data_IF_464494375542
#
_entry.id   IF_464494375542
#
_cell.length_a   1.000
_cell.length_b   1.000
_cell.length_c   1.000
_cell.angle_alpha   90.00
_cell.angle_beta   90.00
_cell.angle_gamma   90.00
#
_symmetry.space_group_name_H-M   'P 1'
#
loop_
_entity.id
_entity.type
_entity.pdbx_description
1 polymer ?
#
# COMPACT_ATOMS: atom_id res chain seq x y z
N UNK A 1 18.28 -13.04 -5.82
CA UNK A 1 19.46 -12.00 -6.16
C UNK A 1 20.34 -12.59 -4.70
N UNK A 2 21.43 -12.84 -5.10
CA UNK A 2 22.36 -13.26 -4.13
C UNK A 2 22.59 -12.26 -2.46
N UNK A 3 22.07 -12.58 -1.46
CA UNK A 3 22.33 -11.66 -0.26
C UNK A 3 23.75 -11.24 -0.22
N UNK A 4 24.92 -11.75 -0.64
CA UNK A 4 26.09 -11.41 -0.60
C UNK A 4 26.31 -10.38 -0.73
N UNK A 5 26.02 -10.10 -2.51
CA UNK A 5 25.74 -9.04 -3.28
C UNK A 5 25.26 -7.64 -2.32
N UNK A 6 24.17 -7.90 -1.52
CA UNK A 6 23.32 -6.40 -0.82
C UNK A 6 24.25 -6.29 -0.11
N UNK A 7 24.77 -7.37 1.05
CA UNK A 7 25.76 -6.69 1.80
C UNK A 7 27.22 -5.95 1.21
N UNK A 8 27.67 -6.70 0.52
CA UNK A 8 28.82 -6.04 0.05
C UNK A 8 28.49 -4.31 -0.41
N UNK A 9 26.95 -4.09 -1.04
CA UNK A 9 26.69 -2.62 -1.51
C UNK A 9 26.46 -1.96 -0.33
N UNK A 10 25.99 -2.81 0.71
CA UNK A 10 25.51 -2.11 2.12
C UNK A 10 26.57 -1.60 2.88
N UNK A 11 27.84 -1.96 2.85
CA UNK A 11 29.27 -1.64 3.24
C UNK A 11 29.78 -0.37 2.33
N UNK A 12 29.77 -0.69 1.28
CA UNK A 12 29.93 0.73 0.43
C UNK A 12 29.20 1.38 0.46
N UNK A 13 27.62 1.33 0.86
CA UNK A 13 26.91 2.57 1.19
C UNK A 13 27.11 2.92 2.30
N UNK A 14 27.79 2.64 3.27
CA UNK A 14 27.90 3.15 4.74
C UNK A 14 27.85 4.67 5.04
N UNK A 15 28.39 5.69 4.03
CA UNK A 15 28.89 6.63 4.51
C UNK A 15 27.81 7.39 4.13
N UNK A 16 26.71 6.95 2.85
CA UNK A 16 25.54 7.46 3.34
C UNK A 16 24.30 7.27 3.66
N UNK A 17 23.82 6.05 4.37
CA UNK A 17 22.97 5.28 4.63
C UNK A 17 22.44 6.28 5.84
N UNK A 18 23.38 7.55 6.92
CA UNK A 18 22.60 8.45 7.85
C UNK A 18 23.17 9.74 7.28
N UNK A 19 23.53 9.76 5.45
CA UNK A 19 23.72 11.29 5.63
C UNK A 19 22.37 11.89 5.13
N UNK A 20 22.41 12.67 5.93
CA UNK A 20 21.40 14.40 4.81
C UNK A 20 21.63 14.33 3.65
N UNK A 21 20.28 14.31 2.85
CA UNK A 21 20.10 14.55 1.78
C UNK A 21 19.34 15.86 1.64
N UNK A 22 19.84 17.14 1.63
CA UNK A 22 18.97 18.47 1.35
C UNK A 22 17.52 17.90 -0.16
N UNK A 23 17.66 17.13 -1.31
CA UNK A 23 17.00 17.21 -2.33
C UNK A 23 17.21 15.86 -2.64
N UNK A 24 16.50 14.81 -1.51
CA UNK A 24 16.46 13.28 -1.66
C UNK A 24 15.70 13.25 -2.81
N UNK A 25 16.29 12.07 -3.63
CA UNK A 25 15.34 11.49 -5.04
C UNK A 25 14.63 10.53 -4.33
N UNK A 26 13.06 10.45 -4.20
CA UNK A 26 12.00 9.74 -3.51
C UNK A 26 11.52 9.10 -5.10
N UNK A 27 11.74 7.44 -5.20
CA UNK A 27 11.19 6.68 -5.77
C UNK A 27 9.99 5.87 -5.51
N UNK A 28 8.86 5.70 -5.87
CA UNK A 28 7.72 4.31 -5.27
C UNK A 28 8.17 3.32 -6.16
N UNK A 29 7.95 2.74 -5.79
CA UNK A 29 7.17 1.14 -6.71
C UNK A 29 6.15 0.78 -6.17
N UNK A 30 5.44 0.05 -7.15
CA UNK A 30 3.95 -0.52 -7.07
C UNK A 30 3.82 -1.43 -7.80
N UNK A 31 3.38 -2.14 -7.41
CA UNK A 31 3.09 -3.95 -7.80
C UNK A 31 1.71 -4.09 -8.30
N UNK A 32 1.14 -3.63 -9.12
CA UNK A 32 -0.27 -3.85 -10.07
C UNK A 32 -0.88 -4.86 -10.79
N UNK A 33 -1.90 -5.26 -10.44
CA UNK A 33 -2.69 -6.21 -11.03
C UNK A 33 -4.41 -5.74 -11.33
N UNK A 34 -4.96 -5.15 -12.48
CA UNK A 34 -6.35 -4.92 -13.07
C UNK A 34 -6.72 -3.77 -11.76
N UNK A 35 -6.36 -2.26 -11.69
CA UNK A 35 -6.01 -1.33 -10.84
C UNK A 35 -6.13 -0.19 -12.03
N UNK A 36 -7.45 -0.59 -12.80
CA UNK A 36 -7.36 1.07 -13.65
C UNK A 36 -8.45 1.89 -12.72
N UNK A 37 -8.85 1.69 -12.23
CA UNK A 37 -9.48 2.95 -10.99
C UNK A 37 -8.52 3.42 -10.42
N UNK A 38 -7.94 2.64 -9.76
CA UNK A 38 -6.85 3.63 -8.66
C UNK A 38 -5.45 4.12 -9.16
N UNK A 39 -5.14 3.15 -10.49
CA UNK A 39 -3.84 3.79 -10.29
C UNK A 39 -3.34 4.92 -10.98
N UNK A 40 -4.15 5.92 -11.70
CA UNK A 40 -4.09 7.00 -12.34
C UNK A 40 -4.17 8.25 -11.04
N UNK A 41 -5.14 8.00 -10.42
CA UNK A 41 -5.22 8.96 -9.04
C UNK A 41 -3.78 8.73 -8.23
N UNK A 42 -3.03 7.64 -8.32
CA UNK A 42 -2.42 6.84 -7.16
C UNK A 42 -1.37 7.85 -7.85
N UNK A 43 -0.72 7.96 -9.24
CA UNK A 43 0.02 8.35 -9.67
C UNK A 43 0.06 9.58 -9.63
N UNK A 44 -0.78 10.25 -9.98
CA UNK A 44 -1.04 11.84 -9.96
C UNK A 44 -0.98 12.67 -8.36
N UNK A 45 -1.65 11.97 -7.39
CA UNK A 45 -1.01 12.43 -5.92
C UNK A 45 0.18 12.25 -5.41
N UNK A 46 0.59 11.10 -5.92
CA UNK A 46 1.93 11.04 -5.31
C UNK A 46 2.88 11.83 -6.05
N UNK A 47 2.71 12.14 -7.41
CA UNK A 47 4.00 13.28 -7.65
C UNK A 47 3.18 14.46 -7.30
N UNK A 48 2.20 15.17 -6.95
CA UNK A 48 1.97 16.11 -5.95
C UNK A 48 2.73 16.19 -5.15
N UNK A 49 2.39 14.85 -4.09
CA UNK A 49 3.35 14.46 -2.80
C UNK A 49 4.48 14.60 -3.04
N UNK A 50 5.58 14.58 -4.13
CA UNK A 50 6.89 14.95 -4.38
C UNK A 50 7.80 13.43 -4.47
N UNK A 51 6.83 12.80 -4.83
CA UNK A 51 7.66 11.49 -5.51
C UNK A 51 7.91 11.79 -7.00
N UNK A 52 9.72 11.48 -7.27
CA UNK A 52 9.91 12.13 -8.22
C UNK A 52 9.66 10.80 -9.34
N UNK A 53 9.66 9.38 -9.25
CA UNK A 53 9.31 8.76 -10.40
C UNK A 53 8.76 7.43 -9.96
N UNK A 54 8.08 6.56 -10.72
CA UNK A 54 7.22 5.60 -10.32
C UNK A 54 7.94 4.49 -10.85
N UNK A 55 8.66 3.23 -10.51
CA UNK A 55 8.64 2.04 -10.81
C UNK A 55 7.32 0.98 -10.84
N UNK A 56 6.82 0.87 -12.15
CA UNK A 56 5.41 -0.54 -11.41
C UNK A 56 6.23 -1.63 -12.67
N UNK A 57 5.65 -2.67 -11.61
CA UNK A 57 5.63 -4.27 -12.00
C UNK A 57 4.28 -4.60 -12.24
N UNK A 58 3.47 -5.02 -13.60
CA UNK A 58 2.05 -5.09 -13.81
C UNK A 58 2.10 -6.65 -13.90
N UNK A 59 1.29 -7.15 -13.01
CA UNK A 59 1.46 -8.24 -12.76
C UNK A 59 -0.23 -8.70 -13.65
N UNK A 60 0.14 -9.14 -14.84
CA UNK A 60 -0.63 -9.47 -16.04
C UNK A 60 -2.14 -9.14 -16.02
N UNK A 61 -2.09 -7.69 -15.53
CA UNK A 61 -3.65 -6.80 -15.87
C UNK A 61 -4.10 -7.16 -17.15
N UNK A 62 -5.70 -7.13 -16.72
CA UNK A 62 -6.57 -7.20 -18.31
C UNK A 62 -7.61 -6.22 -18.41
N UNK A 63 -7.85 -5.34 -17.60
CA UNK A 63 -7.95 -4.23 -17.41
C UNK A 63 -7.56 -3.21 -18.23
N UNK A 64 -7.84 -1.60 -18.08
CA UNK A 64 -6.99 -0.15 -18.51
C UNK A 64 -5.61 -0.21 -18.00
N UNK A 65 -5.09 -1.15 -17.33
CA UNK A 65 -4.07 -0.73 -16.27
C UNK A 65 -3.06 -0.80 -17.13
N UNK A 66 -2.27 -1.37 -18.08
CA UNK A 66 -1.41 -1.38 -19.16
C UNK A 66 -1.62 -0.43 -19.96
N UNK A 67 -2.98 0.14 -20.28
CA UNK A 67 -2.49 1.57 -21.04
C UNK A 67 -2.26 2.72 -20.20
N UNK A 68 -2.78 3.32 -19.01
CA UNK A 68 -2.64 3.47 -17.82
C UNK A 68 -0.87 3.81 -17.38
N UNK A 69 -0.18 3.29 -17.60
CA UNK A 69 0.71 2.97 -17.52
C UNK A 69 2.01 2.99 -18.37
N UNK A 70 1.43 2.77 -19.80
CA UNK A 70 2.10 3.53 -20.82
C UNK A 70 1.77 5.02 -21.05
N UNK A 71 0.54 5.57 -20.85
CA UNK A 71 0.30 6.92 -20.75
C UNK A 71 1.36 7.63 -20.17
N UNK A 72 1.29 7.32 -18.85
CA UNK A 72 2.16 7.65 -17.57
C UNK A 72 3.96 7.76 -17.42
N UNK A 73 4.16 6.55 -18.71
CA UNK A 73 5.57 6.16 -18.83
C UNK A 73 6.06 7.03 -20.38
N UNK A 74 4.93 7.47 -20.94
CA UNK A 74 5.28 8.26 -21.82
C UNK A 74 5.38 10.20 -21.50
N UNK A 75 4.50 10.12 -20.41
CA UNK A 75 4.93 11.66 -19.64
C UNK A 75 6.21 11.70 -18.80
N UNK A 76 6.88 10.11 -18.32
CA UNK A 76 8.09 10.45 -18.00
C UNK A 76 8.23 10.27 -16.52
N UNK A 77 6.83 10.11 -16.26
CA UNK A 77 6.61 9.63 -14.48
C UNK A 77 7.15 8.42 -14.38
N UNK A 78 6.38 7.29 -14.88
CA UNK A 78 6.69 5.84 -15.01
C UNK A 78 8.39 5.66 -15.76
N UNK A 79 9.28 5.35 -15.00
CA UNK A 79 10.67 5.01 -15.25
C UNK A 79 11.02 4.02 -15.66
N UNK A 80 10.49 3.14 -15.11
CA UNK A 80 10.76 1.22 -15.36
C UNK A 80 9.34 0.69 -15.37
N UNK A 81 9.03 -0.08 -16.50
CA UNK A 81 7.63 -0.74 -16.41
C UNK A 81 8.18 -2.35 -16.46
N UNK A 82 8.08 -3.36 -15.42
CA UNK A 82 8.35 -4.77 -15.39
C UNK A 82 7.06 -5.64 -15.60
N UNK A 83 6.82 -6.05 -16.77
CA UNK A 83 5.61 -7.12 -17.28
C UNK A 83 5.88 -8.51 -16.31
N UNK A 84 5.48 -8.86 -15.24
CA UNK A 84 5.36 -9.95 -14.67
C UNK A 84 3.59 -10.95 -15.56
N UNK A 85 4.83 -12.36 -16.02
CA UNK A 85 3.46 -13.03 -16.49
C UNK A 85 3.80 -14.74 -15.86
N UNK A 86 4.43 -14.30 -14.32
CA UNK A 86 4.81 -15.54 -13.79
C UNK A 86 3.15 -16.14 -13.18
N UNK A 87 3.20 -17.31 -12.93
CA UNK A 87 1.55 -17.03 -12.62
C UNK A 87 1.44 -17.63 -10.93
N UNK A 88 2.64 -18.06 -10.43
CA UNK A 88 3.18 -17.77 -8.82
C UNK A 88 2.93 -16.73 -8.62
N UNK A 89 2.60 -16.65 -7.16
CA UNK A 89 2.38 -14.99 -6.75
C UNK A 89 3.67 -14.97 -5.92
N UNK A 90 4.82 -14.45 -6.61
CA UNK A 90 5.82 -14.06 -5.41
C UNK A 90 6.30 -12.90 -5.35
N UNK A 91 5.32 -12.26 -4.73
CA UNK A 91 5.20 -10.41 -4.69
C UNK A 91 6.36 -10.09 -3.66
N UNK A 92 7.47 -10.69 -2.94
CA UNK A 92 8.61 -10.08 -2.17
C UNK A 92 9.60 -10.12 -3.41
N UNK A 93 9.59 -10.95 -4.09
CA UNK A 93 11.09 -11.17 -5.44
C UNK A 93 10.71 -9.92 -6.06
N UNK A 94 9.06 -9.45 -6.45
CA UNK A 94 8.96 -8.64 -7.58
C UNK A 94 9.91 -7.78 -6.96
N UNK A 95 9.18 -6.95 -5.63
CA UNK A 95 8.88 -5.70 -4.96
C UNK A 95 10.80 -5.59 -4.63
N UNK A 96 11.40 -6.56 -4.28
CA UNK A 96 13.07 -6.69 -4.20
C UNK A 96 13.69 -6.53 -5.22
N UNK A 97 13.41 -6.81 -6.79
CA UNK A 97 13.80 -6.31 -7.55
C UNK A 97 13.22 -5.02 -8.05
N UNK A 98 12.56 -4.25 -7.87
CA UNK A 98 12.16 -2.94 -7.94
C UNK A 98 12.77 -2.02 -6.99
N UNK A 99 12.89 -2.81 -5.79
CA UNK A 99 14.37 -1.87 -4.74
C UNK A 99 15.35 -1.68 -5.26
N UNK A 100 15.58 -2.43 -6.16
CA UNK A 100 16.85 -2.60 -6.66
C UNK A 100 17.40 -2.15 -7.40
N UNK A 101 16.63 -1.88 -8.57
CA UNK A 101 16.24 -0.95 -9.98
C UNK A 101 16.26 0.40 -8.94
N UNK A 102 15.51 0.83 -8.50
CA UNK A 102 15.24 2.01 -8.19
C UNK A 102 16.40 2.61 -7.66
N UNK A 103 17.40 1.39 -6.82
CA UNK A 103 18.76 1.66 -6.34
C UNK A 103 19.82 2.16 -6.83
N UNK A 104 19.89 1.14 -7.93
CA UNK A 104 21.26 0.50 -9.12
C UNK A 104 20.72 1.57 -10.24
N UNK A 105 19.80 1.32 -10.84
CA UNK A 105 19.54 1.98 -11.76
C UNK A 105 18.89 3.87 -12.10
N UNK A 106 18.01 3.94 -11.11
CA UNK A 106 17.55 5.68 -11.17
C UNK A 106 18.00 5.95 -10.05
N UNK A 107 18.96 5.65 -9.04
CA UNK A 107 19.58 6.37 -8.27
C UNK A 107 18.79 6.73 -6.94
N UNK A 108 17.82 6.56 -6.57
CA UNK A 108 16.75 6.99 -5.35
C UNK A 108 17.64 6.75 -4.16
N UNK A 109 17.00 8.23 -3.10
CA UNK A 109 18.00 8.17 -1.78
C UNK A 109 16.83 7.39 -0.81
N UNK A 110 15.73 7.27 -1.33
CA UNK A 110 14.64 6.82 -0.36
C UNK A 110 13.42 6.44 -1.65
N UNK A 111 12.86 5.23 -0.73
CA UNK A 111 11.76 4.21 -1.58
C UNK A 111 11.12 3.58 -0.54
N UNK A 112 9.39 4.08 -1.60
CA UNK A 112 8.48 4.15 -0.69
C UNK A 112 7.92 2.58 -1.98
N UNK A 113 7.58 1.91 -1.10
CA UNK A 113 6.93 0.36 -1.37
C UNK A 113 5.12 0.35 -1.98
N UNK A 114 4.91 0.64 -2.15
CA UNK A 114 2.92 0.73 -1.92
C UNK A 114 2.00 -0.14 -2.86
N UNK A 115 1.00 -0.22 -2.65
CA UNK A 115 0.31 -0.98 -3.32
C UNK A 115 -0.57 0.18 -3.87
N UNK A 116 -1.44 0.10 -4.87
CA UNK A 116 -2.11 0.79 -5.53
C UNK A 116 -3.27 1.56 -5.20
N UNK A 117 -3.88 0.96 -3.91
CA UNK A 117 -4.94 1.42 -2.75
C UNK A 117 -4.69 2.31 -1.95
N UNK A 118 -3.18 2.68 -1.80
CA UNK A 118 -2.32 3.33 -0.68
C UNK A 118 -2.19 4.46 -1.11
N UNK A 119 -2.11 5.47 -0.26
CA UNK A 119 -2.07 6.78 -0.73
C UNK A 119 -1.34 7.37 0.56
N UNK A 120 -0.30 7.88 0.59
CA UNK A 120 0.79 7.92 1.43
C UNK A 120 0.85 10.18 1.33
N UNK A 121 0.45 10.05 2.05
CA UNK A 121 0.14 11.70 3.06
C UNK A 121 0.87 12.23 3.94
N UNK A 122 1.71 13.42 3.15
CA UNK A 122 2.18 14.78 4.21
C UNK A 122 1.87 15.48 4.88
N UNK A 123 1.40 15.73 6.06
CA UNK A 123 0.84 17.00 6.49
C UNK A 123 1.44 18.41 5.62
N UNK A 124 2.82 18.47 5.46
CA UNK A 124 3.25 19.73 4.94
C UNK A 124 3.21 19.72 3.62
N UNK A 125 2.52 18.46 2.99
CA UNK A 125 1.80 18.38 1.43
C UNK A 125 3.20 17.97 0.79
N UNK A 126 4.03 17.56 0.83
CA UNK A 126 5.81 17.01 0.13
C UNK A 126 6.03 16.08 1.43
N UNK A 127 6.13 14.91 0.85
CA UNK A 127 6.80 13.66 1.33
C UNK A 127 8.44 14.12 1.91
N UNK A 128 8.75 14.65 1.28
CA UNK A 128 10.25 14.82 1.35
C UNK A 128 10.53 15.78 2.06
N UNK A 129 9.90 16.43 2.45
CA UNK A 129 10.27 17.62 3.73
C UNK A 129 10.81 16.78 5.39
N UNK A 130 10.17 15.57 5.56
CA UNK A 130 10.76 14.70 6.76
C UNK A 130 11.75 13.92 6.33
N UNK A 131 12.17 13.34 4.27
CA UNK A 131 13.00 12.40 4.27
C UNK A 131 13.99 13.62 4.26
N UNK A 132 14.55 14.90 4.12
CA UNK A 132 15.59 15.81 4.27
C UNK A 132 15.95 15.89 5.77
N UNK A 133 14.94 15.94 6.64
CA UNK A 133 15.54 16.31 7.76
C UNK A 133 15.85 15.06 8.41
N UNK A 134 15.48 13.73 8.51
CA UNK A 134 16.03 12.75 9.18
C UNK A 134 17.27 12.11 9.68
N UNK A 135 17.85 11.71 10.13
CA UNK A 135 19.00 10.64 10.41
C UNK A 135 18.53 8.88 10.19
N UNK A 136 17.27 8.65 10.32
CA UNK A 136 16.85 7.31 10.09
C UNK A 136 17.20 7.15 8.57
N UNK A 137 17.25 5.72 8.63
CA UNK A 137 17.07 4.94 7.72
C UNK A 137 16.56 4.55 6.92
N UNK A 138 14.99 4.14 7.95
CA UNK A 138 13.55 3.75 7.87
C UNK A 138 12.93 4.85 8.72
N UNK A 139 11.36 5.18 8.24
CA UNK A 139 10.37 5.41 8.91
C UNK A 139 9.15 4.87 8.71
N UNK A 140 8.84 4.34 10.26
CA UNK A 140 7.29 3.62 10.39
C UNK A 140 6.10 4.81 9.86
N UNK A 141 5.48 4.56 9.33
CA UNK A 141 4.52 5.19 8.52
C UNK A 141 3.09 4.33 9.19
N UNK A 142 2.07 5.08 9.69
CA UNK A 142 1.01 4.78 10.14
C UNK A 142 -0.17 4.74 9.19
N UNK A 143 -0.56 3.04 9.20
CA UNK A 143 -1.82 3.25 8.23
C UNK A 143 -3.27 3.88 8.71
N UNK A 144 -4.36 4.21 8.09
CA UNK A 144 -5.63 4.73 8.17
C UNK A 144 -6.32 4.31 7.17
N UNK A 145 -7.58 3.70 7.54
CA UNK A 145 -8.10 2.90 6.72
C UNK A 145 -9.24 3.74 6.27
N UNK A 146 -9.80 3.97 5.44
CA UNK A 146 -10.96 4.88 4.75
C UNK A 146 -12.16 4.10 5.12
N UNK A 147 -12.84 4.80 5.53
CA UNK A 147 -14.58 4.40 5.50
C UNK A 147 -15.23 4.61 4.27
N UNK A 148 -16.03 3.01 3.62
CA UNK A 148 -16.50 3.61 2.09
C UNK A 148 -17.69 4.10 2.31
N UNK A 149 -17.42 5.37 1.57
CA UNK A 149 -19.12 6.14 1.43
C UNK A 149 -19.80 5.65 0.46
N UNK A 150 -21.21 4.58 0.36
CA UNK A 150 -21.93 4.10 -0.88
C UNK A 150 -22.55 5.52 -1.45
N UNK A 151 -22.55 4.86 -2.42
CA UNK A 151 -23.01 6.10 -3.64
C UNK A 151 -22.49 7.11 -4.22
N UNK A 152 -20.99 7.54 -3.61
CA UNK A 152 -19.90 8.14 -3.88
C UNK A 152 -18.84 7.26 -4.69
N UNK A 153 -17.88 8.29 -5.62
CA UNK A 153 -16.70 7.51 -5.73
C UNK A 153 -15.81 7.40 -4.61
N UNK A 154 -14.86 7.04 -4.45
CA UNK A 154 -13.61 6.29 -3.75
C UNK A 154 -13.03 7.71 -3.22
N UNK A 155 -12.44 8.29 -4.34
CA UNK A 155 -12.01 9.96 -4.12
C UNK A 155 -12.98 11.00 -3.28
N UNK A 156 -14.13 10.91 -3.38
CA UNK A 156 -14.78 11.56 -2.62
C UNK A 156 -15.04 11.19 -0.75
N UNK A 157 -14.91 10.03 -0.85
CA UNK A 157 -14.38 9.98 0.43
C UNK A 157 -13.74 10.53 1.34
N UNK A 158 -14.46 11.29 2.41
CA UNK A 158 -13.99 12.05 3.74
C UNK A 158 -14.05 11.14 4.92
N UNK A 159 -14.59 10.44 5.15
CA UNK A 159 -14.03 9.69 6.61
C UNK A 159 -13.00 8.63 6.66
N UNK A 160 -12.49 8.66 8.07
CA UNK A 160 -11.13 7.42 8.66
C UNK A 160 -12.12 7.05 9.03
N UNK A 161 -11.68 5.58 9.48
CA UNK A 161 -11.67 4.64 10.65
C UNK A 161 -10.64 4.55 11.75
N UNK A 162 -10.82 5.18 13.24
CA UNK A 162 -9.92 4.33 14.01
C UNK A 162 -9.73 2.65 14.38
N UNK A 163 -8.82 2.39 14.48
CA UNK A 163 -8.98 1.02 15.41
C UNK A 163 -9.67 0.69 16.54
N UNK A 164 -10.56 -0.71 16.61
CA UNK A 164 -11.29 -1.10 17.80
C UNK A 164 -10.68 -2.35 18.32
N UNK A 165 -10.65 -2.83 19.54
CA UNK A 165 -9.93 -3.72 20.20
C UNK A 165 -11.32 -4.61 20.40
N UNK A 166 -12.22 -4.41 20.96
CA UNK A 166 -13.54 -5.43 20.97
C UNK A 166 -14.66 -5.23 20.01
N UNK A 167 -14.61 -6.00 18.93
CA UNK A 167 -15.29 -5.98 17.48
C UNK A 167 -17.07 -6.69 17.79
N UNK A 168 -16.75 -7.67 19.71
CA UNK A 168 -18.10 -7.90 19.80
C UNK A 168 -19.24 -7.19 20.11
N UNK A 169 -18.58 -6.20 20.77
CA UNK A 169 -19.34 -4.85 21.07
C UNK A 169 -19.92 -3.61 20.13
N UNK A 170 -19.50 -3.90 18.65
CA UNK A 170 -20.54 -3.13 17.99
C UNK A 170 -20.30 -4.22 16.50
N UNK A 171 -20.71 -5.40 16.80
CA UNK A 171 -20.63 -6.59 15.75
C UNK A 171 -20.29 -6.37 14.55
N UNK A 172 -19.17 -6.47 14.47
CA UNK A 172 -18.13 -6.12 13.99
C UNK A 172 -17.38 -7.59 13.28
N UNK A 173 -16.98 -7.47 12.01
CA UNK A 173 -16.28 -8.63 11.18
C UNK A 173 -14.90 -8.81 12.06
N UNK A 174 -14.61 -9.84 12.04
CA UNK A 174 -13.09 -10.16 12.40
C UNK A 174 -11.94 -9.52 11.39
N UNK A 175 -12.37 -9.46 10.54
CA UNK A 175 -11.67 -9.12 9.19
C UNK A 175 -11.85 -7.47 9.43
N UNK A 176 -12.45 -6.80 9.84
CA UNK A 176 -13.10 -5.23 9.75
C UNK A 176 -12.23 -4.47 9.39
N UNK A 177 -12.66 -2.92 8.81
CA UNK A 177 -11.71 -2.53 8.00
C UNK A 177 -11.31 -1.97 9.66
N UNK A 178 -11.93 -1.94 10.73
CA UNK A 178 -11.35 -0.97 12.17
C UNK A 178 -10.37 -2.14 12.57
N UNK A 179 -9.75 -3.36 11.78
CA UNK A 179 -8.58 -3.83 12.75
C UNK A 179 -7.48 -2.93 11.81
N UNK A 180 -6.75 -3.22 13.48
CA UNK A 180 -5.30 -2.00 13.52
C UNK A 180 -4.77 -2.64 12.44
N UNK A 181 -4.23 -1.73 11.50
CA UNK A 181 -3.03 -1.93 10.49
C UNK A 181 -1.83 -2.28 10.75
N UNK A 182 -1.07 -2.73 9.93
CA UNK A 182 0.36 -3.02 10.47
C UNK A 182 0.82 -1.51 9.97
N UNK A 183 2.29 -0.93 10.26
CA UNK A 183 2.75 0.16 9.59
C UNK A 183 3.12 -0.19 8.34
N UNK A 184 3.58 0.90 7.36
CA UNK A 184 4.41 0.38 6.22
C UNK A 184 5.35 1.30 6.80
N UNK A 185 6.51 1.04 5.90
CA UNK A 185 8.20 1.99 5.81
C UNK A 185 8.34 2.13 4.62
N UNK A 186 8.73 3.72 5.15
CA UNK A 186 9.85 4.64 3.72
C UNK A 186 11.08 3.99 4.58
N UNK A 187 11.76 4.03 3.22
CA UNK A 187 13.41 3.61 3.69
C UNK A 187 14.26 4.08 2.43
N UNK A 188 15.53 4.34 3.14
CA UNK A 188 16.61 4.41 2.14
C UNK A 188 16.91 3.41 1.13
N UNK A 189 17.41 3.45 0.23
CA UNK A 189 17.97 3.18 -0.75
C UNK A 189 19.58 2.63 -0.61
N UNK A 190 20.13 3.36 -0.03
CA UNK A 190 21.72 2.75 0.60
C UNK A 190 21.34 1.95 1.88
N UNK A 191 21.85 0.93 2.35
CA UNK A 191 22.31 -0.02 3.20
C UNK A 191 20.91 -1.26 2.86
N UNK A 192 20.34 -0.90 2.17
CA UNK A 192 19.08 -2.15 1.28
C UNK A 192 19.18 -4.10 1.50
N UNK A 193 18.99 -4.34 2.29
CA UNK A 193 19.10 -5.92 2.58
C UNK A 193 17.35 -6.49 1.89
N UNK A 194 16.87 -6.18 2.30
CA UNK A 194 15.58 -7.09 2.66
C UNK A 194 14.23 -6.38 2.75
N UNK A 195 12.82 -6.65 1.98
CA UNK A 195 11.52 -6.57 2.64
C UNK A 195 10.99 -7.72 2.66
N UNK A 196 9.83 -7.23 3.52
CA UNK A 196 9.14 -8.30 3.77
C UNK A 196 7.68 -8.29 3.16
N UNK A 197 7.46 -9.41 2.87
CA UNK A 197 5.80 -9.47 2.04
C UNK A 197 4.60 -8.32 2.62
N UNK A 198 4.14 -7.69 1.78
CA UNK A 198 3.00 -6.60 2.62
C UNK A 198 4.17 -5.47 2.96
N UNK A 199 4.88 -5.16 2.51
CA UNK A 199 6.23 -4.18 2.92
C UNK A 199 5.97 -3.64 3.95
N UNK A 200 5.84 -4.17 5.14
CA UNK A 200 5.76 -3.68 6.60
C UNK A 200 6.88 -3.68 7.28
N UNK A 201 8.06 -4.14 6.72
CA UNK A 201 9.76 -4.24 7.19
C UNK A 201 10.81 -4.66 6.62
N UNK A 202 11.31 -3.72 6.89
CA UNK A 202 12.72 -3.47 5.84
C UNK A 202 14.27 -4.19 6.86
N UNK A 203 15.19 -4.87 6.12
CA UNK A 203 15.89 -4.99 7.16
C UNK A 203 17.01 -4.02 6.27
N UNK A 204 17.87 -3.55 7.19
CA UNK A 204 19.02 -2.59 6.86
C UNK A 204 19.94 -3.06 7.25
N UNK A 205 21.61 -2.09 6.50
CA UNK A 205 22.54 -2.49 7.47
C UNK A 205 23.39 -1.35 6.71
N UNK A 206 23.47 -0.52 7.99
CA UNK A 206 23.16 -0.20 9.37
C UNK A 206 21.74 -0.03 9.33
N UNK A 207 21.15 -0.22 10.81
CA UNK A 207 19.38 -0.09 10.55
C UNK A 207 19.58 1.25 11.26
N UNK A 208 18.65 1.91 11.35
CA UNK A 208 17.97 3.24 12.89
C UNK A 208 16.90 3.35 12.37
N UNK A 209 15.71 2.73 12.57
CA UNK A 209 14.06 3.07 12.40
C UNK A 209 13.84 4.46 13.66
N UNK A 210 13.16 5.45 12.99
CA UNK A 210 12.14 6.37 13.59
C UNK A 210 10.94 6.21 13.00
N UNK A 211 10.03 6.69 13.67
CA UNK A 211 8.67 7.16 13.65
C UNK A 211 8.43 8.67 12.88
N UNK A 212 7.60 8.07 11.88
CA UNK A 212 7.06 9.34 10.71
C UNK A 212 5.45 10.08 11.34
N UNK A 213 5.67 11.52 10.63
CA UNK A 213 4.36 11.99 10.60
C UNK A 213 3.80 11.97 9.40
N UNK A 214 4.29 11.41 8.40
CA UNK A 214 3.52 10.50 7.43
C UNK A 214 2.80 9.62 7.53
N UNK A 215 1.54 9.17 7.12
CA UNK A 215 0.56 8.21 6.60
C UNK A 215 0.08 7.81 5.78
N UNK A 216 -0.09 6.51 5.79
CA UNK A 216 -0.88 6.17 4.49
C UNK A 216 -2.33 5.91 4.61
N UNK A 217 -3.17 6.80 3.64
CA UNK A 217 -4.67 6.32 3.58
C UNK A 217 -4.75 4.89 2.85
N UNK A 218 -5.93 4.07 3.05
CA UNK A 218 -5.53 2.60 2.58
C UNK A 218 -7.48 2.59 2.11
N UNK A 219 -7.41 2.35 0.91
CA UNK A 219 -8.87 2.15 0.78
C UNK A 219 -9.00 0.58 0.07
N UNK A 220 -9.04 0.03 1.59
CA UNK A 220 -8.69 -1.64 1.15
C UNK A 220 -10.23 -2.48 1.04
N UNK A 221 -11.32 -1.30 1.11
CA UNK A 221 -12.54 -1.69 0.08
C UNK A 221 -12.92 -0.35 -0.69
N UNK A 222 -13.09 -1.15 -2.07
CA UNK A 222 -13.40 0.54 -2.71
C UNK A 222 -15.12 0.75 -3.44
N UNK A 223 -15.48 -0.83 -3.54
CA UNK A 223 -17.19 -0.95 -3.87
C UNK A 223 -17.32 -2.44 -3.04
N UNK A 224 -18.26 -2.42 -2.47
CA UNK A 224 -19.32 -3.78 -2.10
C UNK A 224 -19.30 -5.00 -3.58
N UNK A 225 -19.36 -4.33 -4.44
CA UNK A 225 -19.34 -5.66 -6.19
C UNK A 225 -17.81 -6.31 -5.78
N UNK A 226 -16.52 -5.16 -5.57
CA UNK A 226 -15.44 -5.52 -6.18
C UNK A 226 -14.76 -6.20 -4.68
N UNK A 227 -15.18 -6.09 -3.46
CA UNK A 227 -14.83 -6.71 -2.03
C UNK A 227 -15.68 -8.00 -2.65
N UNK A 228 -16.92 -8.52 -2.78
CA UNK A 228 -17.65 -9.46 -3.29
C UNK A 228 -16.86 -10.30 -4.31
N UNK A 229 -16.73 -10.01 -5.13
CA UNK A 229 -15.38 -10.67 -5.94
C UNK A 229 -14.14 -11.10 -5.99
N UNK A 230 -13.48 -10.26 -5.14
CA UNK A 230 -12.15 -10.29 -4.43
C UNK A 230 -11.94 -11.30 -3.49
N UNK A 231 -13.40 -11.70 -2.66
CA UNK A 231 -13.20 -12.83 -2.08
C UNK A 231 -13.36 -13.91 -2.44
N UNK A 232 -14.55 -14.35 -3.45
CA UNK A 232 -14.62 -14.76 -3.99
C UNK A 232 -13.29 -15.99 -5.25
N UNK A 233 -13.23 -14.92 -5.54
CA UNK A 233 -12.03 -15.16 -6.84
C UNK A 233 -10.75 -15.88 -5.79
N UNK A 234 -10.20 -14.78 -4.87
CA UNK A 234 -9.61 -15.63 -3.63
C UNK A 234 -9.54 -17.19 -3.82
N UNK A 235 -11.24 -16.79 -2.76
CA UNK A 235 -11.32 -18.30 -2.13
C UNK A 235 -10.78 -19.27 -3.22
N UNK A 236 -11.87 -19.59 -4.54
CA UNK A 236 -11.86 -20.20 -5.55
C UNK A 236 -10.14 -20.57 -5.91
N UNK A 237 -9.13 -19.98 -6.38
CA UNK A 237 -7.80 -19.80 -6.14
C UNK A 237 -7.41 -20.98 -5.28
N UNK A 238 -7.29 -20.44 -3.81
CA UNK A 238 -6.80 -21.40 -3.05
C UNK A 238 -7.69 -23.09 -2.14
N UNK A 239 -8.51 -22.39 -3.34
CA UNK A 239 -9.22 -24.47 -2.97
C UNK A 239 -8.35 -25.23 -4.50
N UNK A 240 -8.57 -24.63 -5.77
CA UNK A 240 -7.28 -25.12 -6.43
C UNK A 240 -6.62 -26.04 -6.20
N UNK A 241 -5.63 -24.62 -5.51
CA UNK A 241 -3.93 -24.64 -4.66
C UNK A 241 -4.07 -25.09 -3.51
N UNK A 242 -4.47 -26.75 -3.19
CA UNK A 242 -4.17 -27.32 -2.05
C UNK A 242 -2.87 -27.26 -1.18
N UNK A 243 -2.48 -26.56 -0.10
CA UNK A 243 -1.17 -26.52 -0.01
C UNK A 243 -0.62 -25.06 0.41
N UNK A 244 -0.86 -23.82 -0.38
CA UNK A 244 -0.67 -22.68 0.24
C UNK A 244 -1.00 -22.36 1.42
N UNK A 245 -0.03 -21.93 2.27
CA UNK A 245 -0.14 -21.51 3.43
C UNK A 245 -0.34 -19.79 3.27
N UNK A 246 -1.38 -19.13 4.18
CA UNK A 246 -1.85 -17.70 3.72
C UNK A 246 -3.29 -17.59 3.35
N UNK A 247 -4.08 -16.35 3.10
CA UNK A 247 -5.46 -15.79 2.68
C UNK A 247 -6.38 -16.79 3.73
N UNK A 248 -6.18 -16.43 4.69
CA UNK A 248 -7.26 -17.24 5.82
C UNK A 248 -8.47 -16.11 5.86
N UNK A 249 -8.26 -14.84 5.26
CA UNK A 249 -9.35 -14.43 5.39
C UNK A 249 -10.44 -14.64 3.93
N UNK A 250 -9.67 -14.86 2.95
CA UNK A 250 -10.30 -15.62 1.46
C UNK A 250 -10.70 -16.77 1.80
N UNK A 251 -10.57 -17.66 2.50
CA UNK A 251 -11.15 -19.36 3.02
C UNK A 251 -12.44 -18.75 3.82
N UNK A 252 -12.11 -18.01 4.63
CA UNK A 252 -13.21 -17.24 5.69
C UNK A 252 -14.41 -17.01 4.89
N UNK A 253 -14.07 -15.62 3.74
CA UNK A 253 -15.49 -15.24 3.18
C UNK A 253 -15.86 -16.51 2.07
N UNK A 254 -15.38 -16.92 1.11
CA UNK A 254 -15.45 -17.73 0.39
C UNK A 254 -16.44 -18.88 1.11
N UNK A 255 -16.26 -19.19 2.40
CA UNK A 255 -16.93 -20.20 3.22
C UNK A 255 -17.91 -20.06 3.14
N UNK A 256 -18.43 -18.45 3.45
CA UNK A 256 -19.62 -17.70 4.05
C UNK A 256 -20.10 -17.38 2.83
N UNK A 257 -19.73 -17.10 1.41
CA UNK A 257 -20.52 -17.21 0.05
C UNK A 257 -20.96 -18.45 -0.45
N UNK A 258 -20.70 -19.46 -0.19
CA UNK A 258 -21.20 -20.78 -0.14
C UNK A 258 -22.45 -21.03 0.35
N UNK A 259 -22.65 -20.34 1.73
CA UNK A 259 -23.37 -20.60 2.46
C UNK A 259 -24.69 -19.05 2.38
N UNK A 260 -24.18 -18.03 1.31
CA UNK A 260 -25.08 -16.96 1.24
C UNK A 260 -24.99 -15.90 1.87
N UNK A 261 -24.26 -16.15 3.14
CA UNK A 261 -23.99 -15.30 3.75
C UNK A 261 -22.81 -14.18 3.75
N UNK A 262 -22.16 -14.02 2.79
CA UNK A 262 -21.16 -13.02 2.52
C UNK A 262 -21.50 -11.44 2.44
N UNK A 263 -22.93 -11.21 2.17
CA UNK A 263 -23.65 -9.99 2.12
C UNK A 263 -23.43 -9.52 3.35
N UNK A 264 -24.02 -9.93 4.14
CA UNK A 264 -24.55 -9.82 5.67
C UNK A 264 -22.80 -9.82 6.34
N UNK A 265 -22.06 -10.56 6.07
CA UNK A 265 -20.40 -10.25 6.51
C UNK A 265 -19.88 -8.76 6.18
N UNK A 266 -20.17 -8.90 4.70
CA UNK A 266 -19.90 -7.67 4.07
C UNK A 266 -20.15 -6.45 5.19
N UNK A 267 -21.50 -6.36 5.51
CA UNK A 267 -21.84 -4.91 6.50
C UNK A 267 -20.95 -5.31 8.16
N UNK A 268 -20.71 -6.71 8.52
CA UNK A 268 -20.29 -6.22 9.89
C UNK A 268 -18.83 -6.24 9.39
N UNK A 269 -18.15 -6.23 8.18
CA UNK A 269 -16.82 -5.75 7.63
C UNK A 269 -16.67 -4.45 8.07
N UNK A 270 -17.71 -3.85 7.20
CA UNK A 270 -17.46 -2.45 7.51
C UNK A 270 -18.09 -1.11 8.61
N UNK A 271 -18.65 -2.32 9.35
CA UNK A 271 -19.54 -1.78 10.53
C UNK A 271 -20.93 -1.26 10.04
N UNK A 272 -21.55 -1.31 9.09
CA UNK A 272 -22.71 -0.53 8.35
C UNK A 272 -23.71 -0.33 9.51
N UNK A 273 -23.88 -1.90 9.98
CA UNK A 273 -25.46 -2.35 11.13
C UNK A 273 -25.18 -0.96 12.72
N UNK A 274 -23.91 -0.65 12.78
CA UNK A 274 -23.53 -0.06 13.70
C UNK A 274 -22.55 1.32 13.60
N UNK A 275 -22.94 2.27 12.09
CA UNK A 275 -22.43 3.09 11.72
C UNK A 275 -22.54 4.35 12.61
N UNK A 276 -24.05 4.38 13.09
CA UNK A 276 -24.15 5.79 13.73
C UNK A 276 -23.20 5.69 15.62
N UNK A 277 -23.27 4.45 15.93
CA UNK A 277 -22.64 4.16 17.42
C UNK A 277 -21.34 4.27 17.21
N UNK A 278 -20.98 3.60 15.98
CA UNK A 278 -19.53 3.30 16.03
C UNK A 278 -19.32 5.53 15.67
N UNK A 279 -19.82 6.52 15.00
CA UNK A 279 -19.25 7.81 14.59
C UNK A 279 -19.45 8.70 15.70
N UNK A 280 -20.61 7.96 16.40
CA UNK A 280 -20.83 9.06 17.59
C UNK A 280 -19.78 8.62 18.91
N UNK A 281 -18.98 7.35 18.76
CA UNK A 281 -18.04 6.91 19.95
C UNK A 281 -16.54 7.12 19.27
N UNK A 282 -16.23 8.31 18.20
CA UNK A 282 -15.58 8.82 17.82
C UNK A 282 -14.74 7.53 16.59
N UNK A 283 -14.88 6.93 16.55
CA UNK A 283 -14.30 5.21 15.48
C UNK A 283 -14.65 5.68 13.57
N UNK A 284 -15.54 6.26 13.49
CA UNK A 284 -15.39 7.00 12.23
C UNK A 284 -15.75 8.54 12.58
N UNK A 285 -14.62 8.76 11.80
CA UNK A 285 -14.59 10.68 11.75
C UNK A 285 -13.90 11.02 10.61
N UNK A 286 -14.51 12.55 10.18
CA UNK A 286 -14.37 12.95 9.07
C UNK A 286 -12.86 13.83 9.23
N UNK A 287 -12.19 13.56 8.12
CA UNK A 287 -10.63 13.92 7.55
C UNK A 287 -10.80 14.83 6.81
N UNK A 288 -9.90 15.89 7.24
CA UNK A 288 -10.53 16.99 6.00
C UNK A 288 -8.99 17.42 5.13
N UNK A 289 -8.31 16.58 5.39
CA UNK A 289 -6.84 15.80 4.73
C UNK A 289 -7.25 15.27 3.52
N UNK A 290 -8.22 14.73 3.55
CA UNK A 290 -8.61 13.83 2.27
C UNK A 290 -9.14 14.79 1.26
N UNK A 291 -9.79 15.80 1.35
CA UNK A 291 -9.91 16.78 0.48
C UNK A 291 -9.40 16.73 -0.83
N UNK A 292 -7.77 17.09 -0.14
CA UNK A 292 -6.24 16.77 -1.35
C UNK A 292 -6.43 15.88 -2.20
N UNK A 293 -7.10 14.60 -2.19
CA UNK A 293 -7.09 13.94 -2.56
C UNK A 293 -8.28 13.45 -3.91
N UNK A 294 -9.09 14.98 -3.73
CA UNK A 294 -10.46 15.08 -4.52
C UNK A 294 -9.94 16.10 -5.60
N UNK A 295 -8.73 16.88 -5.64
CA UNK A 295 -8.21 17.36 -5.75
C UNK A 295 -7.25 17.15 -7.41
N UNK A 296 -7.02 15.51 -7.54
CA UNK A 296 -6.56 15.41 -8.52
C UNK A 296 -6.69 15.09 -9.68
#
# INVERSE_FOLDING_TARGET
>A
MHILKKLISSIIDLPQTFSLTPRPRLIMTLLVKDEEQMLERNLIFHKQMGVDAFIITDNNSTDSTPRIIEEYRQKGWIVDVINETATNYEQKEWIDRMIWRAKTKFKADWIINADADEFWYSPTGNLKDELKATRANVLRVEMRSIYPEEGKPFWEWAQTVKPIADFQKYDLSQYSIFERQNPKVIHRAAGYLQISMGNHKVKMFPQKTANSNIFVYHYNIREKAHFMQKMINGGKQLEQHKGKHGGRHWRYFYKLYKLGQLEAEYNRVIGLNSYNELRNAGFIKECPSLERLQQG
#
